data_IF_636476181069
#
_entry.id   IF_636476181069
#
_cell.length_a   1.000
_cell.length_b   1.000
_cell.length_c   1.000
_cell.angle_alpha   90.00
_cell.angle_beta   90.00
_cell.angle_gamma   90.00
#
_symmetry.space_group_name_H-M   'P 1'
#
loop_
_entity.id
_entity.type
_entity.pdbx_description
1 polymer ?
#
# COMPACT_ATOMS: atom_id res chain seq x y z
N UNK A 1 -49.58 -25.58 -4.82
CA UNK A 1 -49.58 -24.74 -3.85
C UNK A 1 -48.69 -23.17 -4.97
N UNK A 2 -48.74 -22.42 -5.66
CA UNK A 2 -48.09 -21.25 -6.71
C UNK A 2 -47.58 -20.46 -5.11
N UNK A 3 -46.42 -20.85 -4.88
CA UNK A 3 -45.97 -19.23 -4.39
C UNK A 3 -45.79 -17.90 -5.31
N UNK A 4 -46.67 -17.06 -5.24
CA UNK A 4 -46.46 -16.19 -5.72
C UNK A 4 -45.28 -14.66 -5.18
N UNK A 5 -44.55 -14.55 -5.93
CA UNK A 5 -43.25 -14.34 -5.55
C UNK A 5 -43.44 -12.57 -5.85
N UNK A 6 -44.32 -12.00 -4.70
CA UNK A 6 -44.37 -10.41 -4.39
C UNK A 6 -42.92 -9.82 -4.79
N UNK A 7 -43.31 -8.60 -5.52
CA UNK A 7 -42.46 -7.89 -6.45
C UNK A 7 -41.71 -6.81 -4.96
N UNK A 8 -40.45 -7.56 -4.68
CA UNK A 8 -39.87 -6.71 -3.79
C UNK A 8 -39.48 -5.12 -4.06
N UNK A 9 -40.27 -4.53 -3.69
CA UNK A 9 -40.99 -3.20 -3.97
C UNK A 9 -39.38 -2.15 -3.92
N UNK A 10 -39.23 -1.32 -4.56
CA UNK A 10 -38.36 -0.11 -4.38
C UNK A 10 -38.49 0.81 -2.72
N UNK A 11 -39.01 0.40 -1.88
CA UNK A 11 -39.01 0.40 -0.54
C UNK A 11 -37.60 0.20 -0.32
N UNK A 12 -37.15 -1.36 -0.31
CA UNK A 12 -35.90 -2.51 -0.05
C UNK A 12 -34.45 -1.52 -0.10
N UNK A 13 -34.44 -0.78 -1.53
CA UNK A 13 -33.26 0.18 -1.70
C UNK A 13 -32.66 1.18 -1.42
N UNK A 14 -33.90 1.90 -0.78
CA UNK A 14 -34.29 3.19 0.06
C UNK A 14 -32.71 3.08 0.70
N UNK A 15 -32.68 2.65 1.70
CA UNK A 15 -31.43 3.02 2.57
C UNK A 15 -30.23 2.70 2.21
N UNK A 16 -29.85 2.07 0.53
CA UNK A 16 -28.53 1.79 -0.12
C UNK A 16 -28.29 3.33 -0.87
N UNK A 17 -29.84 3.82 -1.40
CA UNK A 17 -29.68 4.74 -2.16
C UNK A 17 -28.86 6.12 -1.75
N UNK A 18 -29.42 6.27 -0.39
CA UNK A 18 -28.43 7.17 0.00
C UNK A 18 -27.00 7.50 0.41
N UNK A 19 -26.71 6.39 0.79
CA UNK A 19 -24.82 6.33 0.78
C UNK A 19 -24.11 6.17 -0.28
N UNK A 20 -24.82 5.36 -1.09
CA UNK A 20 -24.66 5.10 -2.86
C UNK A 20 -24.90 6.89 -3.79
N UNK A 21 -26.18 7.83 -3.27
CA UNK A 21 -25.93 9.04 -4.18
C UNK A 21 -24.88 9.41 -3.31
N UNK A 22 -24.19 9.27 -1.66
CA UNK A 22 -22.93 10.48 -1.24
C UNK A 22 -22.08 10.26 -2.14
N UNK A 23 -21.51 8.03 -2.04
CA UNK A 23 -20.50 7.93 -2.61
C UNK A 23 -20.10 8.25 -4.14
N UNK A 24 -21.25 8.62 -4.81
CA UNK A 24 -21.17 9.13 -6.39
C UNK A 24 -20.95 10.33 -5.99
N UNK A 25 -21.72 11.42 -5.50
CA UNK A 25 -21.53 12.84 -5.60
C UNK A 25 -19.62 13.07 -4.85
N UNK A 26 -19.41 12.44 -3.73
CA UNK A 26 -18.04 12.33 -2.96
C UNK A 26 -17.13 12.03 -4.40
N UNK A 27 -17.22 11.12 -4.50
CA UNK A 27 -16.21 10.60 -5.67
C UNK A 27 -16.61 11.00 -7.15
N UNK A 28 -17.43 10.93 -8.15
CA UNK A 28 -17.61 10.99 -9.16
C UNK A 28 -16.81 12.52 -9.34
N UNK A 29 -17.48 13.46 -8.84
CA UNK A 29 -17.42 15.45 -8.79
C UNK A 29 -15.85 15.29 -8.58
N UNK A 30 -15.28 14.66 -7.96
CA UNK A 30 -13.63 15.24 -7.73
C UNK A 30 -12.81 14.27 -8.53
N UNK A 31 -13.44 13.32 -8.97
CA UNK A 31 -12.33 12.09 -10.20
C UNK A 31 -13.09 13.27 -11.51
N UNK A 32 -14.17 13.73 -11.80
CA UNK A 32 -14.86 14.10 -12.57
C UNK A 32 -13.85 15.45 -13.00
N UNK A 33 -13.31 16.45 -12.13
CA UNK A 33 -12.93 17.49 -11.88
C UNK A 33 -11.32 16.71 -12.45
N UNK A 34 -10.66 16.22 -11.94
CA UNK A 34 -9.24 15.56 -12.50
C UNK A 34 -9.33 15.38 -13.54
N UNK A 35 -10.63 14.49 -14.31
CA UNK A 35 -10.42 14.01 -15.40
C UNK A 35 -10.22 15.18 -16.61
N UNK A 36 -11.39 16.19 -16.20
CA UNK A 36 -11.40 17.45 -17.14
C UNK A 36 -10.26 18.48 -16.70
N UNK A 37 -9.42 18.20 -16.26
CA UNK A 37 -8.15 19.09 -15.66
C UNK A 37 -6.73 18.09 -16.43
N UNK A 38 -7.36 17.11 -16.86
CA UNK A 38 -5.61 15.95 -17.30
C UNK A 38 -6.06 16.57 -19.06
N UNK A 39 -7.51 17.11 -19.52
CA UNK A 39 -7.27 17.91 -20.81
C UNK A 39 -6.93 19.16 -20.95
N UNK A 40 -6.78 19.49 -20.09
CA UNK A 40 -6.38 21.09 -19.82
C UNK A 40 -4.80 21.29 -20.43
N UNK A 41 -4.71 22.79 -21.33
CA UNK A 41 -3.50 23.43 -21.36
C UNK A 41 -2.82 23.88 -20.17
N UNK A 42 -1.35 23.39 -19.98
CA UNK A 42 -0.88 24.17 -18.70
C UNK A 42 -0.05 25.29 -19.55
N UNK A 43 -0.78 26.58 -18.48
CA UNK A 43 -0.03 27.87 -18.56
C UNK A 43 1.68 27.94 -18.11
N UNK A 44 2.42 28.52 -18.54
CA UNK A 44 3.65 28.46 -17.37
C UNK A 44 3.64 29.97 -16.80
N UNK A 45 3.62 29.46 -15.76
CA UNK A 45 3.23 31.22 -14.58
C UNK A 45 1.93 31.04 -14.21
N UNK A 46 0.93 30.26 -14.81
CA UNK A 46 -0.79 30.57 -14.87
C UNK A 46 -1.14 29.69 -14.10
N UNK A 47 -2.81 29.49 -14.00
CA UNK A 47 -3.45 28.20 -13.95
C UNK A 47 -3.69 27.50 -15.30
N UNK A 48 -4.10 26.77 -15.05
CA UNK A 48 -4.86 25.49 -16.36
C UNK A 48 -5.91 26.29 -17.10
N UNK A 49 -5.82 26.35 -18.60
CA UNK A 49 -6.91 27.09 -19.44
C UNK A 49 -7.66 26.00 -19.99
N UNK A 50 -8.64 26.00 -19.65
CA UNK A 50 -9.63 25.26 -20.73
C UNK A 50 -9.41 24.92 -21.86
N UNK A 51 -8.82 23.43 -22.25
CA UNK A 51 -8.55 23.44 -23.92
C UNK A 51 -8.90 21.66 -23.91
N UNK A 52 -9.01 21.09 -24.86
CA UNK A 52 -8.74 19.92 -25.11
C UNK A 52 -7.70 19.29 -26.21
N UNK A 53 -6.96 18.95 -24.84
CA UNK A 53 -5.10 18.72 -25.91
C UNK A 53 -5.36 17.47 -24.96
N UNK A 54 -4.32 16.55 -25.90
CA UNK A 54 -3.79 14.55 -25.65
C UNK A 54 -2.31 15.15 -25.27
N UNK A 55 -1.46 16.25 -24.90
CA UNK A 55 0.07 16.33 -25.14
C UNK A 55 0.08 16.08 -23.86
N UNK A 56 -0.80 16.49 -22.75
CA UNK A 56 -0.39 15.91 -21.37
C UNK A 56 -0.15 14.05 -21.24
N UNK A 57 -1.10 13.98 -22.43
CA UNK A 57 -0.99 12.10 -22.31
C UNK A 57 0.30 11.96 -23.01
N UNK A 58 0.76 12.51 -24.39
CA UNK A 58 2.06 12.39 -24.76
C UNK A 58 3.09 12.41 -23.99
N UNK A 59 3.25 13.47 -22.89
CA UNK A 59 4.34 13.22 -22.31
C UNK A 59 4.76 12.15 -21.14
N UNK A 60 3.47 11.09 -20.89
CA UNK A 60 3.95 10.17 -20.15
C UNK A 60 4.94 9.49 -21.23
N UNK A 61 4.39 9.67 -22.41
CA UNK A 61 5.45 8.63 -22.95
C UNK A 61 7.33 9.60 -22.83
N UNK A 62 7.67 10.28 -22.88
CA UNK A 62 8.75 10.60 -23.03
C UNK A 62 9.69 9.90 -21.98
N UNK A 63 10.85 10.02 -22.23
CA UNK A 63 12.03 8.42 -21.49
C UNK A 63 12.11 8.89 -20.42
N UNK A 64 11.82 10.28 -19.64
CA UNK A 64 11.72 10.60 -18.13
C UNK A 64 10.84 9.92 -17.39
N UNK A 65 9.29 9.85 -17.92
CA UNK A 65 8.44 9.04 -17.17
C UNK A 65 8.26 7.46 -17.37
N UNK A 66 8.48 6.92 -18.56
CA UNK A 66 8.78 5.93 -18.71
C UNK A 66 9.81 5.40 -17.57
N UNK A 67 10.88 5.47 -17.53
CA UNK A 67 11.85 5.21 -16.80
C UNK A 67 11.57 5.11 -15.63
N UNK A 68 10.88 6.49 -15.01
CA UNK A 68 10.65 6.43 -13.69
C UNK A 68 9.18 5.30 -13.62
N UNK A 69 8.42 5.01 -14.07
CA UNK A 69 7.30 3.68 -14.51
C UNK A 69 8.40 2.70 -14.43
N UNK A 70 8.73 2.05 -14.94
CA UNK A 70 9.51 0.53 -14.99
C UNK A 70 10.63 0.52 -13.48
N UNK A 71 11.04 2.07 -13.38
CA UNK A 71 11.92 1.86 -11.50
C UNK A 71 10.95 1.59 -10.53
N UNK A 72 9.49 2.06 -10.60
CA UNK A 72 8.75 2.17 -9.85
C UNK A 72 8.12 0.57 -9.66
N UNK A 73 7.25 -0.29 -11.07
CA UNK A 73 7.09 -1.50 -11.16
C UNK A 73 8.25 -2.85 -10.76
N UNK A 74 9.03 -2.08 -10.79
CA UNK A 74 10.57 -3.02 -10.37
C UNK A 74 10.49 -2.91 -8.61
N UNK A 75 10.72 -1.69 -8.39
CA UNK A 75 11.03 -1.62 -6.92
C UNK A 75 9.45 -2.23 -6.19
N UNK A 76 8.57 -1.94 -6.67
CA UNK A 76 7.13 -2.48 -5.90
C UNK A 76 6.95 -4.06 -6.06
N UNK A 77 7.24 -4.57 -7.19
CA UNK A 77 7.40 -6.12 -7.49
C UNK A 77 8.40 -6.83 -6.59
N UNK A 78 9.46 -6.38 -6.74
CA UNK A 78 10.94 -6.82 -5.79
C UNK A 78 10.30 -6.68 -4.11
N UNK A 79 9.60 -5.71 -3.70
CA UNK A 79 9.19 -5.22 -2.40
C UNK A 79 7.86 -6.58 -2.30
N UNK A 80 7.21 -6.72 -2.92
CA UNK A 80 5.79 -8.02 -2.88
C UNK A 80 6.48 -9.29 -2.67
N UNK A 81 7.29 -9.49 -3.82
CA UNK A 81 8.46 -10.63 -3.86
C UNK A 81 8.85 -10.84 -2.21
N UNK A 82 9.44 -10.21 -1.51
CA UNK A 82 10.59 -10.13 -0.57
C UNK A 82 9.21 -10.25 0.78
N UNK A 83 8.23 -9.19 1.11
CA UNK A 83 7.11 -9.62 1.57
C UNK A 83 6.05 -10.65 1.83
N UNK A 84 5.75 -11.11 0.62
CA UNK A 84 5.79 -12.97 0.16
C UNK A 84 6.05 -13.86 1.18
N UNK A 85 7.43 -13.35 0.69
CA UNK A 85 8.40 -14.67 1.18
C UNK A 85 8.77 -14.63 2.38
N UNK A 86 8.69 -13.60 3.19
CA UNK A 86 9.01 -13.72 4.61
C UNK A 86 7.60 -13.74 5.07
N UNK A 87 6.55 -13.29 4.80
CA UNK A 87 4.85 -13.54 5.07
C UNK A 87 4.59 -14.64 5.28
N UNK A 88 5.42 -16.04 4.47
CA UNK A 88 5.12 -16.97 4.22
C UNK A 88 5.29 -18.31 5.31
N UNK A 89 6.45 -18.08 5.18
CA UNK A 89 6.77 -18.79 6.53
C UNK A 89 6.25 -18.41 8.22
N UNK A 90 6.62 -16.97 8.37
CA UNK A 90 6.00 -16.47 9.16
C UNK A 90 4.46 -16.73 9.27
N UNK A 91 3.60 -16.85 8.43
CA UNK A 91 2.33 -17.32 8.58
C UNK A 91 2.29 -18.54 8.76
N UNK A 92 3.01 -19.43 8.35
CA UNK A 92 2.61 -20.84 8.48
C UNK A 92 3.40 -21.47 10.09
N UNK A 93 4.29 -20.73 9.99
CA UNK A 93 4.75 -20.95 11.94
C UNK A 93 3.70 -20.72 12.86
N UNK A 94 3.44 -19.21 12.56
CA UNK A 94 2.09 -18.47 13.66
C UNK A 94 1.19 -19.49 13.93
N UNK A 95 -0.04 -20.35 12.49
CA UNK A 95 -0.28 -20.71 12.33
C UNK A 95 -0.78 -22.33 13.12
N UNK A 96 0.48 -22.47 13.38
CA UNK A 96 1.05 -23.51 14.40
C UNK A 96 1.05 -23.31 16.14
N UNK A 97 0.78 -22.34 16.06
CA UNK A 97 1.09 -21.29 17.70
C UNK A 97 -0.40 -21.71 18.09
N UNK A 98 -0.27 -21.66 19.76
CA UNK A 98 -1.56 -21.54 20.60
C UNK A 98 -2.22 -20.34 20.21
N UNK A 99 -3.63 -20.23 20.37
CA UNK A 99 -4.87 -19.63 19.42
C UNK A 99 -4.56 -17.93 20.21
N UNK A 100 -3.84 -18.16 21.58
CA UNK A 100 -3.63 -16.45 22.43
C UNK A 100 -2.24 -16.32 22.00
N UNK A 101 -1.60 -16.22 20.97
CA UNK A 101 -0.19 -16.33 20.74
C UNK A 101 -0.77 -15.94 19.45
N UNK A 102 -1.36 -16.70 18.37
CA UNK A 102 -2.01 -15.79 17.05
C UNK A 102 -2.84 -14.39 17.09
N UNK A 103 -3.78 -14.55 18.33
CA UNK A 103 -4.45 -13.78 18.46
C UNK A 103 -3.54 -12.25 18.65
N UNK A 104 -2.62 -12.91 19.71
CA UNK A 104 -1.37 -11.52 19.96
C UNK A 104 -0.75 -10.66 18.70
N UNK A 105 -0.47 -11.82 18.21
CA UNK A 105 0.57 -11.50 16.85
C UNK A 105 -0.60 -10.66 15.41
N UNK A 106 -1.85 -11.12 15.24
CA UNK A 106 -2.39 -10.66 14.95
C UNK A 106 -3.32 -9.18 15.11
N UNK A 107 -3.59 -9.08 16.81
CA UNK A 107 -3.21 -7.94 16.96
C UNK A 107 -2.43 -6.65 16.82
N UNK A 108 -1.24 -7.15 17.33
CA UNK A 108 -0.07 -6.15 17.14
C UNK A 108 0.25 -5.88 15.99
N UNK A 109 0.22 -6.61 14.73
CA UNK A 109 0.11 -6.59 13.16
C UNK A 109 -1.12 -5.24 13.03
N UNK A 110 -2.23 -5.11 13.42
CA UNK A 110 -3.47 -4.60 12.98
C UNK A 110 -3.22 -3.09 13.33
N UNK A 111 -2.38 -3.33 14.59
CA UNK A 111 -2.16 -1.87 15.49
C UNK A 111 -0.74 -1.16 14.52
N UNK A 112 0.09 -2.40 14.14
CA UNK A 112 0.97 -1.72 13.32
C UNK A 112 0.51 -0.56 11.76
N UNK A 113 -0.96 -1.66 10.99
CA UNK A 113 -1.53 -0.95 10.48
C UNK A 113 -2.86 0.03 10.79
N UNK A 114 -2.87 0.25 11.75
CA UNK A 114 -3.40 1.61 13.00
C UNK A 114 -2.51 3.00 12.41
N UNK A 115 -1.07 2.54 12.26
CA UNK A 115 -0.13 3.84 12.20
C UNK A 115 -0.49 4.78 11.28
N UNK A 116 -0.47 5.65 11.30
CA UNK A 116 -0.04 6.56 10.44
C UNK A 116 0.66 6.47 9.15
N UNK A 117 0.59 6.49 8.25
CA UNK A 117 1.92 6.32 6.75
C UNK A 117 2.02 7.09 7.04
N UNK A 118 2.35 8.86 6.97
CA UNK A 118 3.06 9.66 7.54
C UNK A 118 4.20 9.29 8.55
N UNK A 119 3.72 9.37 9.67
CA UNK A 119 4.57 9.04 10.90
C UNK A 119 5.31 8.07 10.57
N UNK A 120 4.67 6.50 9.50
CA UNK A 120 5.80 5.78 9.62
C UNK A 120 6.80 6.38 8.28
N UNK A 121 6.90 6.82 7.84
CA UNK A 121 7.44 7.56 6.43
C UNK A 121 8.60 8.63 7.68
N UNK A 122 8.15 9.15 8.37
CA UNK A 122 9.02 10.46 9.21
C UNK A 122 9.80 9.60 9.91
N UNK A 123 9.27 8.29 10.61
CA UNK A 123 10.26 7.27 11.38
C UNK A 123 10.88 6.64 10.45
N UNK A 124 10.77 6.29 9.27
CA UNK A 124 12.07 5.66 8.43
C UNK A 124 12.96 6.89 8.37
N UNK A 125 12.45 8.02 8.25
CA UNK A 125 13.45 9.39 7.42
C UNK A 125 14.40 9.33 8.16
N UNK A 126 14.14 9.42 9.58
CA UNK A 126 14.82 9.90 11.07
C UNK A 126 15.73 8.86 10.82
N UNK A 127 15.16 7.21 11.43
CA UNK A 127 16.09 6.41 11.19
C UNK A 127 17.16 5.88 10.26
N UNK A 128 16.85 6.35 9.02
CA UNK A 128 17.98 6.11 8.03
C UNK A 128 19.01 7.03 7.79
N UNK A 129 18.55 8.92 8.55
CA UNK A 129 19.29 9.55 8.63
C UNK A 129 20.59 9.84 8.72
N UNK A 130 21.72 10.66 8.35
CA UNK A 130 22.89 10.41 8.61
C UNK A 130 23.37 10.96 9.84
N UNK A 131 22.40 11.56 11.02
CA UNK A 131 22.80 12.49 12.27
C UNK A 131 22.10 11.83 13.26
N UNK A 132 21.01 11.37 13.07
CA UNK A 132 20.44 10.64 14.22
C UNK A 132 19.82 8.88 13.84
N UNK A 133 20.56 8.53 12.70
CA UNK A 133 19.88 7.15 12.39
C UNK A 133 21.01 6.00 13.02
N UNK A 134 20.30 4.58 11.71
CA UNK A 134 20.90 3.56 12.48
C UNK A 134 22.61 3.07 12.21
N UNK A 135 22.69 4.41 10.95
CA UNK A 135 24.39 4.83 10.68
C UNK A 135 25.42 5.14 11.94
N UNK A 136 24.53 5.74 12.58
CA UNK A 136 25.41 6.62 13.60
C UNK A 136 25.54 5.44 15.27
N UNK A 137 24.85 4.47 15.09
CA UNK A 137 24.69 3.40 15.92
C UNK A 137 26.05 2.23 15.61
N UNK A 138 26.06 2.32 14.04
CA UNK A 138 27.33 1.20 13.36
C UNK A 138 28.35 1.89 13.59
N UNK A 139 28.77 3.75 13.57
CA UNK A 139 29.81 4.39 13.79
C UNK A 139 30.28 3.83 15.32
N UNK A 140 29.57 4.04 16.19
CA UNK A 140 29.95 3.84 18.15
C UNK A 140 29.76 2.73 18.45
N UNK A 141 29.20 1.39 17.62
CA UNK A 141 29.58 -0.28 17.68
C UNK A 141 31.35 -0.17 17.11
N UNK A 142 32.05 0.83 16.34
CA UNK A 142 32.87 0.85 15.94
C UNK A 142 32.73 -0.39 14.36
N UNK A 143 31.59 -0.63 13.93
CA UNK A 143 31.06 -1.05 12.57
C UNK A 143 31.76 -0.44 11.29
N UNK A 144 31.66 0.80 11.17
CA UNK A 144 32.09 1.65 10.10
C UNK A 144 32.61 2.65 10.95
N UNK A 145 33.48 3.69 10.05
CA UNK A 145 34.40 4.72 10.43
C UNK A 145 33.44 5.68 10.30
N UNK A 146 32.50 6.12 9.00
CA UNK A 146 32.00 7.16 9.17
C UNK A 146 30.79 7.33 9.10
N UNK A 147 29.70 7.87 9.26
CA UNK A 147 28.02 7.77 9.09
C UNK A 147 27.69 8.28 7.30
N UNK A 148 26.76 7.01 6.94
CA UNK A 148 26.02 7.37 5.78
C UNK A 148 25.19 7.46 5.78
N UNK A 149 24.47 8.37 5.01
CA UNK A 149 23.07 8.68 5.05
C UNK A 149 22.43 7.17 3.71
N UNK A 150 21.18 6.85 4.40
CA UNK A 150 20.67 6.59 3.33
C UNK A 150 19.63 6.56 2.46
N UNK A 151 19.14 7.64 3.27
CA UNK A 151 18.12 8.57 2.70
C UNK A 151 18.36 9.50 2.01
N UNK A 152 18.07 10.23 0.69
CA UNK A 152 17.15 9.65 -0.03
C UNK A 152 17.93 8.32 -0.61
N UNK A 153 17.24 7.51 -1.08
CA UNK A 153 18.01 6.03 -1.40
C UNK A 153 17.20 4.74 -2.15
N UNK A 154 17.22 4.02 -2.79
CA UNK A 154 16.76 2.76 -2.92
C UNK A 154 16.35 1.86 -1.71
N UNK A 155 17.33 2.05 -0.74
CA UNK A 155 17.42 0.82 0.06
C UNK A 155 16.43 1.41 1.19
N UNK A 156 16.23 2.73 1.04
CA UNK A 156 15.25 3.20 1.97
C UNK A 156 13.91 2.79 1.38
N UNK A 157 13.73 3.29 0.43
CA UNK A 157 12.18 3.02 -0.28
C UNK A 157 11.77 1.61 -0.20
N UNK A 158 12.46 0.76 -0.55
CA UNK A 158 12.66 -0.85 -0.25
C UNK A 158 11.86 -0.99 0.97
N UNK A 159 13.08 -0.65 1.71
CA UNK A 159 12.73 -1.15 3.56
C UNK A 159 11.54 -0.68 3.44
N UNK A 160 11.22 0.82 3.58
CA UNK A 160 9.72 1.40 3.91
C UNK A 160 8.30 0.35 2.97
N UNK A 161 9.14 0.26 1.84
CA UNK A 161 7.57 -0.38 1.34
C UNK A 161 7.45 -1.88 1.77
N UNK A 162 8.67 -2.54 2.25
CA UNK A 162 8.46 -3.57 2.73
C UNK A 162 7.93 -3.90 4.49
N UNK A 163 7.88 -2.85 5.01
CA UNK A 163 7.63 -2.23 6.44
C UNK A 163 6.27 -2.03 6.08
N UNK A 164 5.77 -1.46 5.42
CA UNK A 164 3.97 -1.38 4.87
C UNK A 164 3.42 -2.68 4.04
N UNK A 165 4.06 -3.11 3.46
CA UNK A 165 3.94 -4.33 2.91
C UNK A 165 3.63 -5.72 3.48
N UNK A 166 4.45 -5.82 4.41
CA UNK A 166 4.86 -7.35 5.42
C UNK A 166 3.45 -7.33 6.04
N UNK A 167 2.72 -6.65 7.14
CA UNK A 167 1.58 -6.37 7.76
C UNK A 167 0.37 -7.09 6.89
N UNK A 168 0.72 -6.15 5.51
CA UNK A 168 -0.87 -6.72 4.39
C UNK A 168 -0.40 -7.98 3.67
N UNK A 169 0.43 -8.47 4.02
CA UNK A 169 0.74 -10.00 3.29
C UNK A 169 0.70 -10.81 4.10
N UNK A 170 0.81 -10.61 5.70
CA UNK A 170 0.83 -11.77 6.70
C UNK A 170 -0.89 -11.97 6.51
N UNK A 171 -1.83 -10.81 6.61
CA UNK A 171 -3.16 -10.62 6.69
C UNK A 171 -3.73 -11.47 6.10
N UNK A 172 -3.55 -11.02 4.78
CA UNK A 172 -3.89 -12.30 3.45
C UNK A 172 -3.73 -13.47 3.14
N UNK A 173 -2.58 -13.98 3.83
CA UNK A 173 -1.68 -15.49 3.74
C UNK A 173 -2.16 -16.07 5.34
N UNK A 174 -2.41 -15.22 6.24
CA UNK A 174 -3.02 -15.93 7.25
C UNK A 174 -3.68 -17.03 7.14
N UNK A 175 -5.37 -16.54 6.63
CA UNK A 175 -6.46 -17.50 6.65
C UNK A 175 -6.24 -18.35 5.79
N UNK A 176 -5.00 -18.84 4.20
CA UNK A 176 -4.79 -19.71 3.86
C UNK A 176 -3.74 -20.85 4.65
N UNK A 177 -2.75 -19.86 5.19
CA UNK A 177 -1.91 -21.09 5.53
C UNK A 177 -2.89 -21.60 7.36
N UNK A 178 -3.76 -21.05 7.98
CA UNK A 178 -4.87 -21.50 9.11
C UNK A 178 -5.44 -22.75 8.45
N UNK A 179 -5.59 -22.67 7.21
CA UNK A 179 -6.29 -23.78 6.26
C UNK A 179 -5.17 -25.27 5.74
N UNK A 180 -3.91 -25.22 5.82
CA UNK A 180 -3.26 -26.41 5.22
C UNK A 180 -3.40 -27.65 6.36
N UNK A 181 -3.77 -28.23 5.74
CA UNK A 181 -3.73 -29.83 6.36
C UNK A 181 -2.63 -29.63 6.58
N UNK A 182 -1.93 -30.38 8.13
CA UNK A 182 -0.73 -31.10 8.16
C UNK A 182 -0.46 -32.10 7.37
N UNK A 183 -1.37 -32.86 7.18
CA UNK A 183 -0.72 -34.32 6.10
C UNK A 183 -0.36 -33.92 4.56
N UNK A 184 -0.17 -32.40 4.29
CA UNK A 184 0.43 -32.32 3.24
C UNK A 184 1.45 -31.65 3.15
N UNK A 185 2.41 -31.19 4.58
CA UNK A 185 3.11 -31.09 4.93
C UNK A 185 4.52 -32.00 4.65
N UNK A 186 4.21 -33.75 5.12
CA UNK A 186 4.79 -34.63 6.04
C UNK A 186 5.03 -35.63 4.32
N UNK A 187 4.82 -35.18 3.60
CA UNK A 187 4.89 -35.69 2.37
C UNK A 187 5.90 -34.87 1.24
#
# INVERSE_FOLDING_TARGET
>A
MSATARPQGLRQHLPVIYPAMMLAVFFLVPFGIMVAFSFFHRVEGGFYEPAFELANYARFLSPLFVNALFFSLFICALAAVICVGLAMPFTYVLSRKRRRTQTAWLVFILAILSLSEVIIGFAWSVLLSRSAGVSNLFVALGFIERSVPYTPGFTALLLGLCFLGFPYAVLVLYPSAARLDPELTEA
#
